data_IF_183947103661
#
_entry.id   IF_183947103661
#
_cell.length_a   1.000
_cell.length_b   1.000
_cell.length_c   1.000
_cell.angle_alpha   90.00
_cell.angle_beta   90.00
_cell.angle_gamma   90.00
#
_symmetry.space_group_name_H-M   'P 1'
#
loop_
_entity.id
_entity.type
_entity.pdbx_description
1 polymer ?
#
# COMPACT_ATOMS: atom_id res chain seq x y z
N UNK A 1 31.33 1.61 -30.23
CA UNK A 1 30.20 2.44 -28.91
C UNK A 1 29.36 0.79 -29.29
N UNK A 2 29.67 -0.09 -28.23
CA UNK A 2 28.75 -1.54 -27.81
C UNK A 2 27.48 -0.86 -27.81
N UNK A 3 26.33 -0.78 -28.29
CA UNK A 3 24.86 -0.90 -27.30
C UNK A 3 25.09 -2.11 -26.97
N UNK A 4 25.35 -2.13 -25.29
CA UNK A 4 25.09 -2.93 -24.34
C UNK A 4 23.40 -3.95 -24.29
N UNK A 5 23.00 -4.35 -25.47
CA UNK A 5 21.95 -4.87 -25.62
C UNK A 5 21.52 -5.69 -24.10
N UNK A 6 20.17 -5.37 -23.50
CA UNK A 6 19.73 -5.93 -22.74
C UNK A 6 19.71 -7.74 -22.68
N UNK A 7 20.49 -8.41 -21.95
CA UNK A 7 20.34 -10.10 -22.02
C UNK A 7 19.02 -10.87 -22.02
N UNK A 8 18.84 -12.09 -22.45
CA UNK A 8 17.60 -12.72 -22.49
C UNK A 8 17.09 -13.12 -21.06
N UNK A 9 18.67 -13.42 -19.81
CA UNK A 9 18.54 -13.71 -18.46
C UNK A 9 17.60 -12.09 -17.76
N UNK A 10 18.15 -11.37 -18.17
CA UNK A 10 17.98 -9.87 -17.69
C UNK A 10 16.60 -9.50 -17.81
N UNK A 11 16.11 -9.76 -19.06
CA UNK A 11 15.06 -9.15 -19.49
C UNK A 11 13.81 -10.12 -19.17
N UNK A 12 14.19 -11.18 -18.71
CA UNK A 12 13.23 -12.60 -17.69
C UNK A 12 13.38 -12.07 -16.74
N UNK A 13 14.52 -11.33 -16.25
CA UNK A 13 14.29 -10.99 -14.95
C UNK A 13 13.50 -9.91 -14.53
N UNK A 14 13.91 -8.39 -15.49
CA UNK A 14 12.96 -7.18 -15.38
C UNK A 14 11.70 -7.65 -15.30
N UNK A 15 11.27 -8.74 -16.48
CA UNK A 15 9.73 -8.77 -16.92
C UNK A 15 8.91 -9.71 -15.60
N UNK A 16 9.26 -10.39 -15.34
CA UNK A 16 8.97 -11.38 -13.85
C UNK A 16 9.08 -10.42 -12.13
N UNK A 17 9.92 -9.23 -12.84
CA UNK A 17 10.31 -8.68 -11.43
C UNK A 17 9.02 -7.01 -11.55
N UNK A 18 8.54 -7.22 -12.62
CA UNK A 18 7.58 -5.92 -12.53
C UNK A 18 6.48 -6.81 -12.50
N UNK A 19 5.93 -7.81 -12.45
CA UNK A 19 4.55 -8.73 -12.08
C UNK A 19 4.74 -9.01 -10.67
N UNK A 20 4.07 -8.61 -9.76
CA UNK A 20 4.46 -9.45 -8.38
C UNK A 20 3.69 -10.45 -8.05
N UNK A 21 2.47 -10.93 -8.68
CA UNK A 21 2.35 -11.97 -8.69
C UNK A 21 3.38 -13.57 -9.22
N UNK A 22 3.23 -13.19 -10.50
CA UNK A 22 4.07 -13.71 -11.26
C UNK A 22 5.58 -14.52 -10.05
N UNK A 23 6.22 -13.08 -10.07
CA UNK A 23 7.32 -13.50 -8.72
C UNK A 23 7.13 -13.90 -8.20
N UNK A 24 6.11 -13.80 -7.11
CA UNK A 24 5.54 -14.27 -5.51
C UNK A 24 5.80 -16.31 -6.13
N UNK A 25 4.80 -16.56 -7.16
CA UNK A 25 4.79 -17.97 -7.34
C UNK A 25 5.61 -18.80 -8.22
N UNK A 26 6.88 -17.66 -8.29
CA UNK A 26 7.76 -18.40 -9.05
C UNK A 26 8.86 -18.37 -7.90
N UNK A 27 8.83 -17.23 -6.63
CA UNK A 27 9.68 -17.78 -5.38
C UNK A 27 9.34 -18.84 -4.95
N UNK A 28 7.59 -18.87 -4.63
CA UNK A 28 7.44 -19.60 -3.85
C UNK A 28 7.40 -21.16 -4.71
N UNK A 29 8.05 -21.47 -5.50
CA UNK A 29 8.11 -22.70 -6.49
C UNK A 29 6.50 -23.19 -6.67
N UNK A 30 5.98 -22.29 -6.59
CA UNK A 30 4.09 -22.92 -7.10
C UNK A 30 3.90 -22.61 -8.70
N UNK A 31 4.30 -22.14 -9.55
CA UNK A 31 4.75 -22.27 -11.25
C UNK A 31 4.87 -22.75 -11.88
N UNK A 32 4.36 -22.93 -13.14
CA UNK A 32 5.05 -24.01 -14.29
C UNK A 32 6.22 -23.03 -15.18
N UNK A 33 6.98 -23.34 -15.33
CA UNK A 33 7.76 -22.60 -16.08
C UNK A 33 7.43 -22.96 -17.23
N UNK A 34 7.62 -23.92 -18.20
CA UNK A 34 6.53 -23.53 -19.23
C UNK A 34 5.75 -22.88 -19.76
N UNK A 35 4.48 -23.11 -18.74
CA UNK A 35 3.40 -22.19 -19.00
C UNK A 35 3.66 -20.68 -18.65
N UNK A 36 4.84 -20.07 -18.01
CA UNK A 36 5.32 -19.22 -18.10
C UNK A 36 5.95 -18.14 -18.78
N UNK A 37 7.07 -19.42 -19.97
CA UNK A 37 7.34 -18.88 -20.94
C UNK A 37 6.92 -18.69 -21.98
N UNK A 38 5.85 -19.46 -21.77
CA UNK A 38 4.54 -19.25 -23.18
C UNK A 38 4.05 -17.53 -22.69
N UNK A 39 3.66 -17.27 -21.95
CA UNK A 39 3.01 -16.62 -20.95
C UNK A 39 3.68 -15.26 -21.35
N UNK A 40 4.98 -14.90 -20.98
CA UNK A 40 5.83 -13.64 -21.49
C UNK A 40 6.79 -13.52 -22.52
N UNK A 41 6.77 -14.28 -23.27
CA UNK A 41 7.89 -14.67 -24.74
C UNK A 41 7.58 -13.17 -25.20
N UNK A 42 6.23 -12.89 -25.30
CA UNK A 42 6.31 -11.18 -26.18
C UNK A 42 6.84 -10.59 -25.54
N UNK A 43 6.54 -10.30 -24.58
CA UNK A 43 7.04 -8.73 -23.42
C UNK A 43 9.00 -9.27 -23.28
N UNK A 44 9.12 -10.36 -23.56
CA UNK A 44 10.70 -10.45 -23.30
C UNK A 44 11.35 -10.03 -24.52
N UNK A 45 10.74 -10.53 -25.88
CA UNK A 45 11.02 -10.06 -26.83
C UNK A 45 11.12 -8.79 -27.44
N UNK A 46 10.25 -8.19 -27.07
CA UNK A 46 10.10 -6.51 -26.90
C UNK A 46 10.92 -5.70 -26.74
N UNK A 47 11.37 -6.24 -25.20
CA UNK A 47 12.39 -5.85 -24.30
C UNK A 47 13.90 -5.95 -25.12
N UNK A 48 14.12 -6.87 -25.46
CA UNK A 48 15.10 -7.13 -26.25
C UNK A 48 15.52 -7.15 -27.59
N UNK A 49 14.26 -6.69 -28.35
CA UNK A 49 14.41 -6.55 -30.05
C UNK A 49 14.63 -7.59 -30.92
N UNK A 50 14.48 -8.78 -30.21
CA UNK A 50 14.40 -9.96 -31.31
C UNK A 50 13.88 -11.27 -30.46
N UNK A 51 13.31 -12.60 -31.56
CA UNK A 51 12.75 -13.24 -31.10
C UNK A 51 13.70 -14.15 -30.06
N UNK A 52 13.08 -14.90 -29.14
CA UNK A 52 13.32 -16.04 -28.09
C UNK A 52 12.63 -17.03 -28.50
N UNK A 53 14.07 -18.17 -28.17
CA UNK A 53 13.44 -19.98 -28.26
C UNK A 53 12.69 -19.86 -26.93
N UNK A 54 11.48 -20.91 -27.31
CA UNK A 54 11.04 -20.82 -25.78
C UNK A 54 11.86 -21.55 -24.67
N UNK A 55 12.90 -22.73 -25.19
CA UNK A 55 13.62 -23.15 -24.22
C UNK A 55 14.41 -22.44 -23.90
N UNK A 56 15.19 -21.46 -24.10
CA UNK A 56 16.33 -20.31 -23.52
C UNK A 56 15.09 -19.71 -22.49
N UNK A 57 13.93 -19.42 -23.08
CA UNK A 57 13.17 -18.88 -21.60
C UNK A 57 13.00 -19.59 -20.51
N UNK A 58 12.50 -21.01 -21.25
CA UNK A 58 12.58 -21.92 -19.40
C UNK A 58 13.71 -21.98 -18.84
N UNK A 59 14.99 -21.87 -19.45
CA UNK A 59 15.94 -22.51 -18.66
C UNK A 59 16.24 -20.62 -18.03
N UNK A 60 15.75 -19.76 -18.27
CA UNK A 60 16.38 -18.18 -18.10
C UNK A 60 15.31 -18.57 -16.65
N UNK A 61 14.60 -18.41 -16.97
CA UNK A 61 13.19 -18.72 -15.70
C UNK A 61 13.41 -19.44 -14.32
N UNK A 62 13.89 -20.77 -14.91
CA UNK A 62 14.22 -22.00 -13.84
C UNK A 62 16.10 -21.08 -12.85
N UNK A 63 17.06 -20.69 -13.73
CA UNK A 63 17.85 -19.80 -13.22
C UNK A 63 17.42 -18.94 -12.56
N UNK A 64 16.15 -18.16 -12.82
CA UNK A 64 15.99 -16.78 -11.68
C UNK A 64 15.43 -17.64 -10.47
N UNK A 65 14.71 -18.88 -10.91
CA UNK A 65 13.96 -19.61 -9.66
C UNK A 65 15.05 -19.76 -8.39
N UNK A 66 15.81 -20.31 -9.54
CA UNK A 66 17.13 -20.95 -8.43
C UNK A 66 17.92 -20.19 -7.84
N UNK A 67 17.77 -18.95 -7.64
CA UNK A 67 18.57 -17.59 -7.70
C UNK A 67 17.97 -17.28 -6.15
N UNK A 68 16.21 -17.84 -6.33
CA UNK A 68 15.53 -17.88 -4.58
C UNK A 68 16.07 -18.69 -3.42
N UNK A 69 16.57 -19.71 -4.30
CA UNK A 69 17.05 -20.99 -3.00
C UNK A 69 18.14 -20.25 -2.06
N UNK A 70 18.75 -19.63 -2.38
CA UNK A 70 19.93 -18.87 -1.82
C UNK A 70 19.77 -17.48 -1.16
N UNK A 71 18.26 -17.06 -1.24
CA UNK A 71 17.72 -16.15 -0.41
C UNK A 71 16.83 -16.43 0.74
N UNK A 72 16.84 -15.77 1.85
CA UNK A 72 16.10 -16.20 3.05
C UNK A 72 15.04 -15.59 2.36
N UNK A 73 13.42 -16.25 3.08
CA UNK A 73 12.20 -15.58 2.55
C UNK A 73 12.65 -14.44 3.15
N UNK A 74 13.22 -13.72 3.99
CA UNK A 74 12.93 -12.77 5.02
C UNK A 74 13.33 -11.53 4.40
N UNK A 75 13.84 -11.17 2.82
CA UNK A 75 14.03 -9.72 2.30
C UNK A 75 12.79 -8.90 1.99
N UNK A 76 11.87 -9.69 1.61
CA UNK A 76 10.51 -9.35 1.85
C UNK A 76 9.65 -9.12 2.80
N UNK A 77 10.20 -9.63 3.97
CA UNK A 77 9.45 -9.85 5.70
C UNK A 77 9.99 -8.45 6.40
N UNK A 78 11.02 -7.97 5.46
CA UNK A 78 11.54 -6.26 6.31
C UNK A 78 11.19 -5.42 5.76
N UNK A 79 10.70 -5.48 4.85
CA UNK A 79 10.10 -4.02 3.81
C UNK A 79 9.30 -2.80 4.91
N UNK A 80 8.69 -3.57 6.44
CA UNK A 80 8.75 -2.60 7.10
C UNK A 80 9.71 -2.19 8.52
N UNK A 81 10.72 -3.26 8.03
CA UNK A 81 11.92 -2.66 9.17
C UNK A 81 12.36 -1.57 9.34
N UNK A 82 12.49 -0.93 10.18
CA UNK A 82 12.61 0.49 10.91
C UNK A 82 11.38 1.29 10.46
N UNK A 83 9.95 1.05 10.21
CA UNK A 83 9.67 1.59 10.38
C UNK A 83 8.41 2.31 11.66
N UNK A 84 8.11 3.22 11.57
CA UNK A 84 7.61 3.98 13.24
C UNK A 84 5.72 3.67 12.81
N UNK A 85 5.53 3.25 13.77
CA UNK A 85 3.98 2.62 13.98
C UNK A 85 3.37 3.56 14.93
N UNK A 86 2.39 4.66 14.87
CA UNK A 86 1.34 4.68 15.96
C UNK A 86 -0.29 4.16 15.54
N UNK A 87 -1.25 4.27 16.62
CA UNK A 87 -2.17 3.95 16.99
C UNK A 87 -3.30 4.87 17.16
N UNK A 88 -4.13 4.87 17.03
CA UNK A 88 -5.45 6.45 17.43
C UNK A 88 -6.48 6.01 17.21
N UNK A 89 -7.03 5.35 18.19
CA UNK A 89 -8.56 4.60 18.49
C UNK A 89 -8.94 6.42 18.86
N UNK A 90 -10.59 6.04 18.53
CA UNK A 90 -12.02 7.14 18.87
C UNK A 90 -11.64 8.45 17.77
N UNK A 91 -11.50 7.21 16.28
CA UNK A 91 -11.28 8.42 15.01
C UNK A 91 -13.05 8.66 14.22
N UNK A 92 -13.06 10.15 14.28
CA UNK A 92 -14.42 10.21 13.35
C UNK A 92 -13.05 10.25 11.76
N UNK A 93 -14.45 9.64 10.73
CA UNK A 93 -14.52 9.89 9.67
C UNK A 93 -15.79 10.57 8.74
N UNK A 94 -15.42 12.33 8.43
CA UNK A 94 -15.83 13.02 7.83
C UNK A 94 -15.59 13.24 5.87
N UNK A 95 -16.54 13.13 5.45
CA UNK A 95 -17.18 13.55 4.18
C UNK A 95 -17.93 14.63 3.84
N UNK A 96 -17.66 15.45 2.96
CA UNK A 96 -18.51 16.12 2.47
C UNK A 96 -18.29 16.51 1.49
N UNK A 97 -19.55 17.00 0.33
CA UNK A 97 -19.19 17.10 -0.62
C UNK A 97 -19.22 18.74 -1.47
N UNK A 98 -18.28 18.89 -2.65
CA UNK A 98 -18.27 20.24 -2.92
C UNK A 98 -19.13 21.11 -3.57
N UNK A 99 -20.24 20.37 -4.00
CA UNK A 99 -21.36 20.76 -4.59
C UNK A 99 -22.52 20.96 -3.29
N UNK A 100 -21.85 20.62 -2.44
CA UNK A 100 -22.71 21.80 -1.13
C UNK A 100 -22.08 23.28 -0.80
N UNK A 101 -23.09 23.85 -1.35
CA UNK A 101 -23.12 25.40 -1.74
C UNK A 101 -23.39 25.73 -0.19
N UNK A 102 -22.12 26.95 -0.46
CA UNK A 102 -21.73 27.27 1.31
C UNK A 102 -20.99 26.64 1.94
N UNK A 103 -20.15 25.54 1.55
CA UNK A 103 -19.44 25.24 3.02
C UNK A 103 -17.87 25.31 2.23
N UNK A 104 -17.21 26.58 3.55
CA UNK A 104 -16.04 27.29 3.40
C UNK A 104 -15.23 26.18 4.04
N UNK A 105 -14.68 25.93 3.40
CA UNK A 105 -13.31 24.51 3.96
C UNK A 105 -12.40 24.92 4.29
N UNK A 106 -11.75 26.45 4.13
CA UNK A 106 -11.09 27.11 4.69
C UNK A 106 -11.58 27.44 6.22
N UNK A 107 -12.79 27.51 6.54
CA UNK A 107 -13.22 28.07 7.67
C UNK A 107 -12.99 26.68 8.78
N UNK A 108 -13.30 25.33 7.89
CA UNK A 108 -13.42 24.03 8.47
C UNK A 108 -12.09 23.54 8.97
N UNK A 109 -11.41 23.87 8.23
CA UNK A 109 -9.49 23.43 8.62
C UNK A 109 -9.03 24.91 9.48
N UNK A 110 -9.83 25.75 9.47
CA UNK A 110 -9.31 27.03 10.73
C UNK A 110 -9.35 26.67 12.20
N UNK A 111 -10.72 26.38 11.89
CA UNK A 111 -11.40 25.80 13.35
C UNK A 111 -10.77 24.09 13.64
N UNK A 112 -10.70 23.52 12.68
CA UNK A 112 -9.61 22.07 13.17
C UNK A 112 -8.55 22.78 13.72
N UNK A 113 -7.38 23.42 13.24
CA UNK A 113 -6.38 23.62 13.85
C UNK A 113 -6.32 24.66 15.00
N UNK A 114 -7.70 24.76 15.21
CA UNK A 114 -7.57 26.00 16.88
C UNK A 114 -7.93 24.60 17.58
N UNK A 115 -8.76 24.07 17.47
CA UNK A 115 -9.24 22.61 18.15
C UNK A 115 -7.98 21.13 18.54
N UNK A 116 -7.29 21.17 17.26
CA UNK A 116 -6.32 19.59 17.02
C UNK A 116 -5.47 19.78 16.44
N UNK A 117 -4.13 19.95 16.66
CA UNK A 117 -2.90 19.38 15.84
C UNK A 117 -3.15 18.03 15.19
N UNK A 118 -3.91 17.56 15.37
CA UNK A 118 -3.96 16.29 14.91
C UNK A 118 -5.32 15.15 14.15
N UNK A 119 -5.07 16.28 13.04
CA UNK A 119 -6.39 15.62 12.25
C UNK A 119 -5.55 15.04 10.26
N UNK A 120 -5.90 14.45 10.01
CA UNK A 120 -5.32 14.21 8.26
C UNK A 120 -6.69 15.15 7.65
N UNK A 121 -6.18 15.53 6.37
CA UNK A 121 -7.07 16.45 5.08
C UNK A 121 -6.81 15.83 4.06
N UNK A 122 -8.04 15.25 3.46
CA UNK A 122 -7.51 15.07 1.48
C UNK A 122 -8.65 15.72 0.79
N UNK A 123 -8.66 16.22 -0.24
CA UNK A 123 -9.04 16.75 -0.48
C UNK A 123 -9.02 16.08 -2.29
N UNK A 124 -10.51 15.69 -2.10
CA UNK A 124 -10.61 14.53 -4.07
C UNK A 124 -11.10 15.83 -4.85
N UNK A 125 -11.67 15.20 -5.79
CA UNK A 125 -12.54 16.18 -7.16
C UNK A 125 -13.46 16.47 -6.37
N UNK A 126 -14.66 15.87 -6.24
CA UNK A 126 -16.28 15.79 -5.38
C UNK A 126 -16.38 16.29 -4.34
N UNK A 127 -15.66 15.75 -3.48
CA UNK A 127 -15.63 16.02 -1.92
C UNK A 127 -14.30 16.16 -1.00
N UNK A 128 -14.03 16.74 0.57
CA UNK A 128 -12.94 17.23 1.13
C UNK A 128 -13.59 16.07 2.10
N UNK A 129 -12.34 15.38 2.50
CA UNK A 129 -12.57 14.39 4.10
C UNK A 129 -11.72 14.98 5.24
N UNK A 130 -11.77 14.50 6.03
CA UNK A 130 -11.01 14.81 6.97
C UNK A 130 -11.66 13.53 8.17
N UNK A 131 -10.47 12.75 9.01
CA UNK A 131 -9.77 11.77 9.68
C UNK A 131 -9.57 12.78 11.31
N UNK A 132 -10.74 12.87 11.69
CA UNK A 132 -9.93 13.50 13.17
C UNK A 132 -10.45 12.85 14.61
N UNK A 133 -10.09 12.76 15.44
CA UNK A 133 -10.02 12.30 16.83
C UNK A 133 -11.84 13.06 17.63
N UNK A 134 -12.23 12.03 17.84
CA UNK A 134 -13.79 11.74 18.21
C UNK A 134 -13.91 12.43 19.78
N UNK A 135 -13.24 13.71 19.85
CA UNK A 135 -13.76 14.73 21.09
C UNK A 135 -14.87 15.67 20.75
N UNK A 136 -15.77 16.14 21.76
CA UNK A 136 -16.38 17.11 21.75
C UNK A 136 -16.45 18.23 21.44
N UNK A 137 -15.09 18.72 21.22
CA UNK A 137 -15.15 19.87 20.82
C UNK A 137 -14.73 20.11 19.02
N UNK A 138 -14.72 19.13 18.78
CA UNK A 138 -14.52 18.21 17.28
C UNK A 138 -15.76 17.90 16.36
N UNK A 139 -16.74 17.05 17.84
CA UNK A 139 -18.42 17.35 17.35
C UNK A 139 -18.84 19.12 17.49
N UNK A 140 -18.95 19.57 17.95
CA UNK A 140 -19.42 20.61 18.00
C UNK A 140 -19.28 21.42 16.93
N UNK A 141 -17.79 21.66 16.16
CA UNK A 141 -17.56 22.10 15.37
C UNK A 141 -18.38 21.42 13.87
N UNK A 142 -18.25 20.14 13.93
CA UNK A 142 -18.82 19.33 12.78
C UNK A 142 -19.99 19.72 12.98
N UNK A 143 -21.17 19.53 14.04
CA UNK A 143 -22.74 19.57 14.42
C UNK A 143 -22.80 20.84 13.93
N UNK A 144 -21.88 22.20 14.11
CA UNK A 144 -22.51 23.70 13.61
C UNK A 144 -22.06 23.50 11.89
N UNK A 145 -21.38 23.45 11.99
CA UNK A 145 -21.25 23.28 10.05
C UNK A 145 -21.88 22.62 9.49
N UNK A 146 -21.94 21.23 9.73
CA UNK A 146 -22.36 19.62 8.40
C UNK A 146 -23.57 19.41 9.31
N UNK A 147 -24.24 20.27 10.18
CA UNK A 147 -25.34 19.04 11.02
C UNK A 147 -25.06 17.90 11.47
N UNK A 148 -26.22 17.03 12.13
CA UNK A 148 -25.84 15.79 13.33
C UNK A 148 -25.87 14.48 12.84
N UNK A 149 -25.20 14.58 11.15
CA UNK A 149 -25.35 13.42 10.72
C UNK A 149 -24.57 12.58 9.67
N UNK A 150 -23.38 13.61 9.84
CA UNK A 150 -22.55 13.60 8.05
C UNK A 150 -21.06 12.85 8.73
N UNK A 151 -20.90 12.02 9.38
CA UNK A 151 -19.35 11.48 9.69
C UNK A 151 -19.81 9.87 10.55
N UNK A 152 -18.51 9.10 10.03
CA UNK A 152 -18.74 7.68 10.77
C UNK A 152 -17.74 7.72 12.20
N UNK A 153 -18.10 6.90 12.64
CA UNK A 153 -17.62 6.87 13.98
C UNK A 153 -16.94 5.50 14.59
N UNK A 154 -16.14 5.08 15.62
CA UNK A 154 -15.97 4.07 15.78
C UNK A 154 -14.55 3.16 14.70
N UNK A 155 -13.74 4.06 14.36
CA UNK A 155 -12.86 4.24 13.59
C UNK A 155 -11.00 4.22 14.39
N UNK A 156 -10.47 3.58 13.96
CA UNK A 156 -9.12 3.64 14.00
C UNK A 156 -7.95 3.94 13.00
N UNK A 157 -7.29 4.87 13.34
CA UNK A 157 -5.71 4.93 12.64
C UNK A 157 -4.70 4.55 12.99
N UNK A 158 -4.04 3.97 12.01
CA UNK A 158 -2.89 3.09 12.07
C UNK A 158 -1.84 3.75 11.05
N UNK A 159 -1.04 4.81 11.32
CA UNK A 159 -0.13 5.39 10.89
C UNK A 159 1.32 4.95 10.43
N UNK A 160 1.88 4.63 9.42
CA UNK A 160 2.99 3.66 9.14
C UNK A 160 3.95 4.65 8.58
N UNK A 161 5.23 5.03 9.30
CA UNK A 161 6.27 5.78 7.96
C UNK A 161 6.97 4.74 7.36
N UNK A 162 7.18 5.05 6.11
CA UNK A 162 7.95 3.91 5.22
C UNK A 162 9.51 4.53 4.91
N UNK A 163 10.60 3.90 4.97
CA UNK A 163 12.01 4.32 4.96
C UNK A 163 12.03 4.59 3.74
N UNK A 164 13.09 5.66 3.63
CA UNK A 164 13.16 6.09 2.17
C UNK A 164 14.15 5.20 1.71
N UNK A 165 14.71 4.39 1.55
CA UNK A 165 15.27 3.13 0.70
C UNK A 165 14.68 2.39 0.65
N UNK A 166 13.43 2.54 0.31
CA UNK A 166 12.52 1.40 0.17
C UNK A 166 11.42 1.33 -0.98
N UNK A 167 10.89 0.54 -1.73
CA UNK A 167 10.17 0.70 -2.65
C UNK A 167 8.78 1.04 -2.03
N UNK A 168 8.12 1.78 -2.34
CA UNK A 168 6.47 2.35 -1.77
C UNK A 168 5.63 1.52 -2.29
N UNK A 169 5.73 0.92 -3.96
CA UNK A 169 4.78 0.00 -4.16
C UNK A 169 4.56 -1.59 -3.58
N UNK A 170 6.02 -1.69 -2.88
CA UNK A 170 6.13 -2.79 -2.01
C UNK A 170 5.57 -2.69 -0.80
N UNK A 171 5.82 -2.01 0.00
CA UNK A 171 5.27 -1.61 1.05
C UNK A 171 3.85 -1.70 1.20
N UNK A 172 2.75 -1.03 0.18
CA UNK A 172 1.66 -1.16 0.08
C UNK A 172 1.15 -2.60 -0.09
N UNK A 173 1.96 -3.27 -1.07
CA UNK A 173 1.07 -4.81 -1.71
C UNK A 173 1.66 -5.26 -0.17
N UNK A 174 2.88 -5.28 0.37
CA UNK A 174 2.88 -5.93 1.53
C UNK A 174 1.94 -5.88 2.77
N UNK A 175 1.66 -5.01 2.95
CA UNK A 175 0.60 -4.54 3.80
C UNK A 175 -0.61 -5.07 3.56
N UNK A 176 -1.11 -4.84 2.50
CA UNK A 176 -2.36 -5.33 1.96
C UNK A 176 -2.86 -6.49 2.27
N UNK A 177 -1.51 -7.36 1.86
CA UNK A 177 -1.33 -9.20 1.78
C UNK A 177 -1.09 -9.83 3.38
N UNK A 178 -0.46 -8.93 4.09
CA UNK A 178 -0.25 -9.02 5.38
C UNK A 178 -2.19 -9.22 6.04
N UNK A 179 -2.44 -7.76 5.81
CA UNK A 179 -3.83 -7.51 5.97
C UNK A 179 -5.36 -8.15 5.86
N UNK A 180 -5.06 -8.40 4.27
CA UNK A 180 -6.06 -9.74 4.05
C UNK A 180 -5.64 -11.04 4.72
N UNK A 181 -4.11 -11.62 4.08
CA UNK A 181 -4.41 -13.04 5.09
C UNK A 181 -4.63 -13.52 6.11
N UNK A 182 -5.00 -11.83 7.25
CA UNK A 182 -5.36 -12.03 8.83
C UNK A 182 -6.59 -11.69 8.58
N UNK A 183 -7.30 -11.61 7.81
CA UNK A 183 -8.82 -10.89 7.94
C UNK A 183 -9.41 -9.37 8.14
N UNK A 184 -8.58 -8.63 8.16
CA UNK A 184 -8.81 -7.68 8.43
C UNK A 184 -8.93 -6.88 7.21
N UNK A 185 -10.19 -6.10 7.12
CA UNK A 185 -10.72 -5.39 6.14
C UNK A 185 -10.75 -3.52 6.90
N UNK A 186 -9.82 -3.23 5.31
CA UNK A 186 -9.86 -1.38 5.70
C UNK A 186 -10.76 -1.11 5.26
N UNK A 187 -11.56 -0.29 6.07
CA UNK A 187 -12.13 0.96 5.47
C UNK A 187 -12.28 2.26 4.79
N UNK A 188 -10.75 2.46 4.91
CA UNK A 188 -9.94 3.39 3.78
C UNK A 188 -8.36 3.31 4.27
N UNK A 189 -7.57 3.98 2.83
CA UNK A 189 -6.22 3.64 3.04
C UNK A 189 -5.62 4.95 2.10
N UNK A 190 -4.98 5.48 3.51
CA UNK A 190 -4.09 6.83 2.46
C UNK A 190 -2.31 6.47 2.26
N UNK A 191 -2.13 7.03 1.14
CA UNK A 191 -0.35 7.12 0.63
C UNK A 191 0.28 8.34 0.71
N UNK A 192 0.93 8.94 1.30
CA UNK A 192 1.88 9.74 0.62
C UNK A 192 3.65 9.47 0.74
N UNK A 193 4.35 10.69 0.77
CA UNK A 193 5.77 10.16 0.60
C UNK A 193 5.93 9.96 1.88
N UNK A 194 5.77 10.05 3.30
CA UNK A 194 6.28 10.31 4.37
C UNK A 194 5.77 8.97 5.44
N UNK A 195 4.28 9.08 5.48
CA UNK A 195 3.29 7.91 5.97
C UNK A 195 2.22 6.81 5.51
N UNK A 196 1.84 6.12 5.50
CA UNK A 196 0.77 5.34 5.54
C UNK A 196 -0.34 5.15 6.39
N UNK A 197 -0.94 5.76 5.86
CA UNK A 197 -2.58 6.09 6.86
C UNK A 197 -3.35 4.92 6.92
N UNK A 198 -3.47 3.97 7.22
CA UNK A 198 -4.67 3.24 7.48
C UNK A 198 -5.89 3.63 8.12
N UNK A 199 -7.27 2.79 7.68
CA UNK A 199 -8.39 3.35 8.31
C UNK A 199 -8.70 1.92 8.72
N UNK A 200 -9.68 1.43 9.89
CA UNK A 200 -10.20 0.40 10.42
C UNK A 200 -10.98 0.65 11.48
N UNK A 201 -12.05 -0.25 11.27
CA UNK A 201 -13.26 -0.14 12.33
C UNK A 201 -12.33 -0.86 13.81
N UNK A 202 -12.37 -0.05 14.96
CA UNK A 202 -12.18 -0.06 16.12
C UNK A 202 -12.02 -1.26 16.86
N UNK A 203 -12.88 -2.16 16.49
CA UNK A 203 -13.06 -3.43 16.89
C UNK A 203 -11.76 -4.42 16.53
N UNK A 204 -11.24 -4.20 15.18
CA UNK A 204 -10.41 -4.69 14.34
C UNK A 204 -8.67 -3.91 14.90
N UNK A 205 -8.71 -2.50 15.41
CA UNK A 205 -7.39 -1.93 15.35
C UNK A 205 -6.61 -2.45 15.87
N UNK A 206 -6.32 -2.82 17.76
CA UNK A 206 -5.10 -3.51 18.22
C UNK A 206 -4.68 -5.01 17.51
N UNK A 207 -5.99 -6.00 16.86
CA UNK A 207 -5.64 -7.20 16.28
C UNK A 207 -4.27 -6.29 15.05
N UNK A 208 -4.88 -5.60 14.02
CA UNK A 208 -4.46 -4.84 13.03
C UNK A 208 -3.25 -4.38 13.12
N UNK A 209 -2.62 -3.70 14.19
CA UNK A 209 -1.53 -2.75 14.83
C UNK A 209 -0.64 -4.06 15.28
N UNK A 210 -0.96 -5.04 15.72
CA UNK A 210 0.30 -6.02 16.46
C UNK A 210 0.36 -7.20 15.27
N UNK A 211 -0.68 -7.56 14.34
CA UNK A 211 0.20 -8.39 13.00
C UNK A 211 1.20 -7.57 12.23
N UNK A 212 0.96 -6.30 11.95
CA UNK A 212 1.50 -5.10 11.17
C UNK A 212 3.43 -5.28 12.11
N UNK A 213 3.12 -4.55 13.24
CA UNK A 213 4.42 -4.80 14.30
C UNK A 213 4.96 -6.12 14.60
N UNK A 214 4.08 -6.83 14.33
CA UNK A 214 4.78 -8.40 14.82
C UNK A 214 5.59 -8.70 13.33
N UNK A 215 5.33 -8.50 11.93
CA UNK A 215 5.92 -8.27 10.97
C UNK A 215 7.03 -7.67 10.06
N UNK A 216 7.30 -6.10 11.56
CA UNK A 216 8.36 -5.43 11.44
C UNK A 216 9.69 -5.95 11.76
N UNK A 217 9.28 -6.84 13.03
CA UNK A 217 10.24 -7.18 13.70
C UNK A 217 11.15 -8.31 13.27
N UNK A 218 10.80 -9.42 12.47
CA UNK A 218 11.30 -9.96 11.51
C UNK A 218 12.40 -9.83 10.46
#
# INVERSE_FOLDING_TARGET
>A
MRTSGVSVPEAVREVISRNRAVYDCLRMNVINYTALAVRIQHEVEVEISRPVNLNTLVVAIKRYADSFKDQDWGENERVLENSRMTLTDGMLDVRVSVSEEGLDTADILTKFSEATDNYDFFRMSDSVRFLVEDEESIREILDNILGKRTYVRGLARIRISVPTNRSWPDAISFIADVLHNNGIELRDAFFNLDYITLVVEESHASRAYEILRSVRAL
#
